data_IF_443520240675
#
_entry.id   IF_443520240675
#
_cell.length_a   1.000
_cell.length_b   1.000
_cell.length_c   1.000
_cell.angle_alpha   90.00
_cell.angle_beta   90.00
_cell.angle_gamma   90.00
#
_symmetry.space_group_name_H-M   'P 1'
#
loop_
_entity.id
_entity.type
_entity.pdbx_description
1 polymer ?
#
# COMPACT_ATOMS: atom_id res chain seq x y z
N UNK A 1 39.67 -13.95 -25.07
CA UNK A 1 38.23 -13.24 -25.23
C UNK A 1 37.40 -14.44 -23.96
N UNK A 2 37.15 -13.03 -23.25
CA UNK A 2 35.79 -13.42 -22.12
C UNK A 2 34.60 -13.58 -22.89
N UNK A 3 34.70 -14.89 -22.47
CA UNK A 3 33.05 -14.63 -23.16
C UNK A 3 32.13 -14.50 -21.74
N UNK A 4 30.93 -13.72 -22.33
CA UNK A 4 30.06 -12.87 -21.17
C UNK A 4 29.20 -14.00 -21.51
N UNK A 5 28.86 -14.21 -19.81
CA UNK A 5 27.47 -15.33 -19.72
C UNK A 5 26.62 -14.09 -19.86
N UNK A 6 25.14 -14.95 -20.42
CA UNK A 6 24.15 -14.01 -20.26
C UNK A 6 23.53 -13.77 -18.77
N UNK A 7 23.77 -12.85 -18.44
CA UNK A 7 23.37 -12.49 -17.18
C UNK A 7 21.75 -12.06 -17.00
N UNK A 8 21.05 -13.61 -16.36
CA UNK A 8 19.73 -13.65 -16.32
C UNK A 8 19.38 -12.55 -15.07
N UNK A 9 19.12 -11.50 -15.55
CA UNK A 9 18.19 -10.34 -13.97
C UNK A 9 16.89 -10.43 -14.56
N UNK A 10 16.36 -10.22 -13.66
CA UNK A 10 15.00 -9.88 -12.65
C UNK A 10 14.89 -8.82 -12.16
N UNK A 11 14.16 -7.52 -12.45
CA UNK A 11 14.17 -6.48 -11.69
C UNK A 11 12.71 -6.37 -10.97
N UNK A 12 12.22 -6.50 -9.44
CA UNK A 12 11.43 -5.92 -9.04
C UNK A 12 11.58 -5.00 -8.00
N UNK A 13 10.08 -4.86 -7.68
CA UNK A 13 10.37 -3.71 -6.62
C UNK A 13 10.34 -4.57 -4.78
N UNK A 14 10.90 -3.99 -3.82
CA UNK A 14 10.74 -4.96 -3.14
C UNK A 14 10.21 -4.04 -1.49
N UNK A 15 9.48 -4.20 -0.49
CA UNK A 15 9.15 -3.37 0.41
C UNK A 15 10.74 -4.03 1.17
N UNK A 16 11.26 -2.91 2.34
CA UNK A 16 12.34 -3.30 3.51
C UNK A 16 11.94 -3.25 4.86
N UNK A 17 11.55 -4.19 5.37
CA UNK A 17 10.80 -4.32 6.69
C UNK A 17 11.40 -5.14 7.63
N UNK A 18 11.66 -4.42 8.64
CA UNK A 18 12.43 -5.21 10.25
C UNK A 18 13.97 -5.95 9.95
N UNK A 19 14.95 -5.57 8.62
CA UNK A 19 15.87 -6.26 8.26
C UNK A 19 15.39 -7.33 6.90
N UNK A 20 14.31 -7.07 6.51
CA UNK A 20 13.67 -8.33 5.58
C UNK A 20 13.31 -7.66 4.06
N UNK A 21 14.11 -7.86 2.92
CA UNK A 21 13.62 -7.27 1.90
C UNK A 21 12.63 -8.28 1.36
N UNK A 22 11.33 -7.60 1.00
CA UNK A 22 10.40 -8.30 0.59
C UNK A 22 9.59 -8.04 -0.70
N UNK A 23 10.20 -9.07 -1.72
CA UNK A 23 9.72 -8.77 -2.66
C UNK A 23 7.87 -8.24 -3.33
N UNK A 24 7.52 -7.32 -3.91
CA UNK A 24 6.58 -7.30 -4.01
C UNK A 24 5.56 -8.55 -5.09
N UNK A 25 6.46 -9.13 -5.72
CA UNK A 25 6.41 -10.39 -7.05
C UNK A 25 7.13 -11.58 -6.56
N UNK A 26 6.83 -12.87 -6.76
CA UNK A 26 7.71 -14.14 -6.79
C UNK A 26 9.05 -13.73 -7.54
N UNK A 27 10.18 -14.29 -6.66
CA UNK A 27 11.05 -14.67 -7.51
C UNK A 27 11.33 -15.69 -8.00
N UNK A 28 11.95 -16.09 -9.17
CA UNK A 28 12.37 -17.33 -9.75
C UNK A 28 13.96 -17.24 -9.22
N UNK A 29 13.24 -18.15 -8.41
CA UNK A 29 14.97 -18.62 -7.45
C UNK A 29 14.59 -19.76 -6.59
N UNK A 30 15.37 -20.70 -6.72
CA UNK A 30 15.40 -22.39 -5.23
C UNK A 30 15.83 -21.05 -4.03
N UNK A 31 15.57 -22.63 -3.28
CA UNK A 31 16.07 -22.57 -2.16
C UNK A 31 17.68 -22.58 -1.83
N UNK A 32 18.16 -21.60 -1.19
CA UNK A 32 19.47 -21.35 -0.68
C UNK A 32 19.69 -20.93 -2.16
N UNK A 33 20.01 -20.28 -3.07
CA UNK A 33 20.33 -19.70 -4.26
C UNK A 33 20.81 -18.69 -4.12
N UNK A 34 22.85 -18.45 -4.37
CA UNK A 34 22.99 -17.11 -4.55
C UNK A 34 23.01 -16.27 -5.31
N UNK A 35 22.97 -15.10 -4.83
CA UNK A 35 22.01 -13.98 -5.41
C UNK A 35 22.75 -12.84 -5.50
N UNK A 36 22.98 -11.77 -6.31
CA UNK A 36 23.80 -10.73 -6.15
C UNK A 36 22.58 -9.71 -6.11
N UNK A 37 22.22 -8.59 -5.22
CA UNK A 37 21.35 -8.09 -5.34
C UNK A 37 22.01 -6.38 -5.70
N UNK A 38 21.17 -5.62 -6.54
CA UNK A 38 21.27 -4.19 -6.26
C UNK A 38 20.05 -3.35 -6.31
N UNK A 39 20.02 -2.56 -4.97
CA UNK A 39 18.71 -1.83 -4.26
C UNK A 39 19.13 -0.72 -4.90
N UNK A 40 18.07 -0.10 -5.40
CA UNK A 40 17.84 1.39 -5.62
C UNK A 40 16.46 2.15 -4.56
N UNK A 41 16.88 3.00 -4.17
CA UNK A 41 15.67 3.86 -3.40
C UNK A 41 14.52 4.15 -4.40
N UNK A 42 13.24 3.93 -4.05
CA UNK A 42 12.18 4.67 -4.88
C UNK A 42 12.36 5.76 -4.06
N UNK A 43 11.98 6.98 -4.39
CA UNK A 43 11.56 8.00 -4.08
C UNK A 43 9.79 7.62 -3.10
N UNK A 44 9.84 8.03 -2.28
CA UNK A 44 8.35 8.04 -1.86
C UNK A 44 7.35 8.97 -2.75
N UNK A 45 6.33 8.11 -2.87
CA UNK A 45 5.86 8.81 -3.80
C UNK A 45 5.22 10.14 -3.05
N UNK A 46 5.14 10.99 -3.12
CA UNK A 46 4.89 12.45 -2.35
C UNK A 46 3.49 12.03 -1.53
N UNK A 47 4.34 11.48 0.03
CA UNK A 47 2.98 11.45 1.25
C UNK A 47 1.82 12.38 0.86
N UNK A 48 0.87 11.52 0.08
CA UNK A 48 -0.61 12.28 -0.98
C UNK A 48 -0.83 12.54 0.08
N UNK A 49 -0.53 14.51 0.39
CA UNK A 49 -1.09 15.08 1.20
C UNK A 49 -1.73 14.80 2.44
N UNK A 50 -1.37 14.17 3.09
CA UNK A 50 -2.92 13.73 4.37
C UNK A 50 -3.70 14.45 4.48
N UNK A 51 -3.14 15.83 5.07
CA UNK A 51 -3.93 17.48 4.73
C UNK A 51 -5.43 17.44 3.77
N UNK A 52 -4.45 17.48 2.08
CA UNK A 52 -5.33 17.88 1.52
C UNK A 52 -5.98 16.50 1.35
N UNK A 53 -6.20 15.00 1.25
CA UNK A 53 -6.84 13.89 1.36
C UNK A 53 -7.84 14.09 2.59
N UNK A 54 -7.70 15.25 3.25
CA UNK A 54 -8.46 14.98 4.69
C UNK A 54 -9.54 16.22 4.33
N UNK A 55 -8.76 16.96 3.88
CA UNK A 55 -9.36 18.23 3.23
C UNK A 55 -10.64 17.90 2.17
N UNK A 56 -10.14 17.03 1.05
CA UNK A 56 -11.26 16.40 0.22
C UNK A 56 -12.45 15.53 1.15
N UNK A 57 -12.45 14.63 1.86
CA UNK A 57 -12.66 13.82 2.62
C UNK A 57 -13.80 14.62 3.36
N UNK A 58 -13.81 15.89 4.30
CA UNK A 58 -14.45 16.74 4.87
C UNK A 58 -15.45 17.36 3.97
N UNK A 59 -15.34 17.92 2.69
CA UNK A 59 -16.04 18.56 1.68
C UNK A 59 -17.16 17.51 1.16
N UNK A 60 -16.69 16.48 0.99
CA UNK A 60 -17.66 15.22 0.42
C UNK A 60 -18.45 15.36 1.54
N UNK A 61 -18.19 14.82 3.04
CA UNK A 61 -19.23 15.34 4.29
C UNK A 61 -19.63 16.15 4.07
N UNK A 62 -19.40 17.20 3.95
CA UNK A 62 -20.22 18.40 3.91
C UNK A 62 -21.41 18.13 3.05
N UNK A 63 -20.69 18.16 1.57
CA UNK A 63 -21.50 18.10 0.49
C UNK A 63 -22.83 16.74 0.64
N UNK A 64 -22.45 16.11 1.31
CA UNK A 64 -23.93 14.76 1.65
C UNK A 64 -25.17 15.44 2.32
N UNK A 65 -25.31 16.61 2.61
CA UNK A 65 -26.42 17.39 3.01
C UNK A 65 -27.24 16.29 4.61
N UNK A 66 -26.35 15.66 4.63
CA UNK A 66 -27.17 14.74 5.70
C UNK A 66 -28.14 15.39 7.11
N UNK A 67 -29.28 15.69 7.05
CA UNK A 67 -29.86 16.21 8.02
C UNK A 67 -30.48 14.79 8.80
N UNK A 68 -30.34 14.61 10.15
CA UNK A 68 -31.43 14.07 10.55
C UNK A 68 -32.35 15.08 11.14
N UNK A 69 -33.40 15.19 10.86
CA UNK A 69 -34.73 16.03 11.55
C UNK A 69 -35.30 15.20 12.45
N UNK A 70 -35.19 14.06 13.15
CA UNK A 70 -35.77 13.30 13.69
C UNK A 70 -35.05 13.09 14.99
N UNK A 71 -35.78 12.53 16.35
CA UNK A 71 -34.62 11.59 17.61
C UNK A 71 -34.02 10.81 16.47
N UNK A 72 -32.87 10.90 17.01
CA UNK A 72 -31.70 9.81 17.08
C UNK A 72 -31.57 8.28 17.55
N UNK A 73 -32.17 7.81 16.25
CA UNK A 73 -32.09 5.90 17.11
C UNK A 73 -31.65 5.74 18.52
N UNK A 74 -32.01 5.45 19.75
CA UNK A 74 -31.34 4.83 20.27
C UNK A 74 -30.78 3.36 20.43
N UNK A 75 -29.82 3.23 21.09
CA UNK A 75 -28.77 2.02 20.85
C UNK A 75 -29.65 0.50 20.71
N UNK A 76 -30.85 0.55 21.63
CA UNK A 76 -31.24 -0.31 21.32
C UNK A 76 -32.02 -0.56 19.89
N UNK A 77 -32.54 0.35 19.45
CA UNK A 77 -33.14 0.27 17.58
C UNK A 77 -32.32 0.62 16.75
N UNK A 78 -30.77 0.63 17.00
CA UNK A 78 -29.83 0.56 15.98
C UNK A 78 -29.07 -1.16 16.12
N UNK A 79 -29.84 -1.80 16.75
CA UNK A 79 -29.19 -3.28 16.52
C UNK A 79 -30.34 -4.26 16.58
N UNK A 80 -31.55 -3.64 15.87
CA UNK A 80 -32.29 -4.85 14.96
C UNK A 80 -31.88 -5.68 14.13
N UNK A 81 -31.36 -6.62 14.63
CA UNK A 81 -30.77 -7.89 13.57
C UNK A 81 -32.03 -8.72 13.52
N UNK A 82 -32.90 -8.39 12.38
CA UNK A 82 -33.77 -9.52 11.85
C UNK A 82 -32.71 -10.11 10.67
#
# INVERSE_FOLDING_TARGET
MVSMSPTTSQVTEAIYTKGVLKPLQPLDLRESERVRLMVQKLDESPRQDREALLAKLREGIEKMNFRSNGRYPSRDELHDRD
#
